data_IF_407425657027
#
_entry.id   IF_407425657027
#
_cell.length_a   1.000
_cell.length_b   1.000
_cell.length_c   1.000
_cell.angle_alpha   90.00
_cell.angle_beta   90.00
_cell.angle_gamma   90.00
#
_symmetry.space_group_name_H-M   'P 1'
#
loop_
_entity.id
_entity.type
_entity.pdbx_description
1 polymer ?
#
# COMPACT_ATOMS: atom_id res chain seq x y z
N UNK A 1 16.17 -1.23 51.21
CA UNK A 1 17.07 -0.43 50.02
C UNK A 1 16.54 -1.59 48.66
N UNK A 2 16.31 -3.18 49.67
CA UNK A 2 15.64 -4.36 48.84
C UNK A 2 14.67 -4.52 47.98
N UNK A 3 13.76 -4.36 48.93
CA UNK A 3 12.05 -4.29 48.15
C UNK A 3 12.43 -3.77 46.75
N UNK A 4 12.46 -1.95 46.63
CA UNK A 4 12.56 -0.98 45.52
C UNK A 4 13.39 -1.52 44.61
N UNK A 5 14.26 -2.08 44.74
CA UNK A 5 15.47 -3.17 43.92
C UNK A 5 14.76 -4.36 43.36
N UNK A 6 14.10 -5.28 44.01
CA UNK A 6 13.12 -5.75 43.76
C UNK A 6 11.60 -5.59 42.69
N UNK A 7 10.98 -4.78 43.33
CA UNK A 7 9.62 -4.00 42.49
C UNK A 7 10.48 -3.50 41.07
N UNK A 8 11.47 -2.91 41.01
CA UNK A 8 12.25 -2.51 39.28
C UNK A 8 12.60 -3.57 38.66
N UNK A 9 12.88 -4.83 39.39
CA UNK A 9 13.44 -5.76 38.54
C UNK A 9 12.12 -6.82 37.79
N UNK A 10 10.95 -6.44 38.74
CA UNK A 10 9.85 -7.59 37.89
C UNK A 10 8.87 -6.20 37.33
N UNK A 11 9.48 -4.33 37.51
CA UNK A 11 8.55 -3.92 36.44
C UNK A 11 9.40 -4.38 35.12
N UNK A 12 11.21 -4.80 34.97
CA UNK A 12 11.09 -4.85 33.83
C UNK A 12 11.41 -5.94 33.34
N UNK A 13 11.03 -6.61 34.11
CA UNK A 13 10.39 -8.17 33.34
C UNK A 13 8.90 -8.33 32.88
N UNK A 14 8.29 -7.60 33.82
CA UNK A 14 7.05 -7.58 33.06
C UNK A 14 6.76 -6.37 31.86
N UNK A 15 7.26 -5.57 31.79
CA UNK A 15 7.63 -4.65 30.64
C UNK A 15 8.26 -5.65 29.49
N UNK A 16 9.45 -6.52 29.22
CA UNK A 16 9.75 -7.13 28.33
C UNK A 16 8.93 -8.23 27.55
N UNK A 17 8.65 -8.96 29.09
CA UNK A 17 7.17 -9.85 28.63
C UNK A 17 5.82 -9.47 27.82
N UNK A 18 5.47 -8.46 27.99
CA UNK A 18 4.44 -7.36 27.75
C UNK A 18 4.95 -6.95 26.11
N UNK A 19 6.17 -6.47 25.63
CA UNK A 19 7.06 -6.26 24.59
C UNK A 19 6.71 -7.80 23.93
N UNK A 20 7.07 -8.83 24.23
CA UNK A 20 7.21 -9.93 23.45
C UNK A 20 6.29 -10.36 23.18
N UNK A 21 4.94 -10.11 23.87
CA UNK A 21 3.62 -10.59 24.01
C UNK A 21 2.88 -9.82 22.57
N UNK A 22 3.50 -8.85 22.02
CA UNK A 22 2.78 -7.99 21.29
C UNK A 22 3.07 -8.16 19.79
N UNK A 23 1.91 -8.78 19.35
CA UNK A 23 1.78 -9.80 18.07
C UNK A 23 2.03 -8.53 16.65
N UNK A 24 3.00 -9.22 16.50
CA UNK A 24 3.79 -9.08 15.12
C UNK A 24 2.82 -9.04 14.47
N UNK A 25 2.22 -8.08 13.95
CA UNK A 25 1.28 -8.01 12.81
C UNK A 25 1.80 -7.90 11.27
N UNK A 26 2.06 -9.88 10.83
CA UNK A 26 2.80 -9.85 9.82
C UNK A 26 2.00 -9.38 8.19
N UNK A 27 2.62 -8.29 7.77
CA UNK A 27 2.29 -7.69 6.13
C UNK A 27 1.10 -8.83 5.60
N UNK A 28 0.03 -8.30 5.27
CA UNK A 28 -0.59 -9.37 4.18
C UNK A 28 -0.04 -9.32 2.99
N UNK A 29 0.22 -10.30 2.17
CA UNK A 29 1.03 -10.46 1.00
C UNK A 29 -0.12 -10.33 0.28
N UNK A 30 -0.12 -9.33 -0.87
CA UNK A 30 -1.36 -9.29 -1.60
C UNK A 30 -0.09 -10.87 -2.88
N UNK A 31 -1.44 -11.02 -3.45
CA UNK A 31 -1.04 -12.13 -4.92
C UNK A 31 -0.30 -11.41 -5.71
N UNK A 32 -0.11 -10.14 -6.39
CA UNK A 32 0.13 -9.36 -6.90
C UNK A 32 -0.48 -7.99 -7.34
N UNK A 33 0.38 -6.90 -8.04
CA UNK A 33 -0.12 -5.68 -7.81
C UNK A 33 -1.64 -5.81 -8.59
N UNK A 34 -2.68 -5.03 -8.06
CA UNK A 34 -3.77 -4.18 -8.16
C UNK A 34 -4.17 -4.03 -10.33
N UNK A 35 -4.44 -4.50 -11.11
CA UNK A 35 -4.57 -3.81 -12.20
C UNK A 35 -5.38 -2.65 -12.03
N UNK A 36 -5.05 -1.45 -12.73
CA UNK A 36 -6.13 -0.06 -12.37
C UNK A 36 -5.92 0.49 -13.91
N UNK A 37 -7.47 0.96 -14.37
CA UNK A 37 -7.45 1.56 -15.52
C UNK A 37 -7.69 3.12 -15.33
N UNK A 38 -6.96 4.01 -15.96
CA UNK A 38 -7.68 5.18 -15.74
C UNK A 38 -7.59 6.08 -17.49
N UNK A 39 -8.50 7.30 -17.75
CA UNK A 39 -8.72 7.80 -18.74
C UNK A 39 -7.31 8.69 -19.14
N UNK A 40 -6.40 9.28 -18.37
CA UNK A 40 -5.94 10.48 -19.13
C UNK A 40 -4.53 9.78 -18.26
N UNK A 41 -3.36 10.23 -19.06
CA UNK A 41 -1.66 10.17 -18.62
C UNK A 41 -1.71 10.79 -16.79
N UNK A 42 -2.27 11.74 -16.61
CA UNK A 42 -2.04 12.73 -15.77
C UNK A 42 -2.47 11.28 -14.19
N UNK A 43 -4.06 10.84 -14.26
CA UNK A 43 -3.92 10.18 -13.67
C UNK A 43 -3.45 8.69 -13.37
N UNK A 44 -2.71 8.21 -14.14
CA UNK A 44 -1.99 7.35 -14.17
C UNK A 44 -0.62 7.92 -13.04
N UNK A 45 -0.09 8.49 -13.31
CA UNK A 45 1.08 9.18 -12.76
C UNK A 45 0.67 9.53 -11.26
N UNK A 46 -0.53 10.04 -10.62
CA UNK A 46 -0.88 10.14 -9.47
C UNK A 46 -1.41 8.28 -8.96
N UNK A 47 -2.28 7.55 -9.42
CA UNK A 47 -2.20 6.53 -8.83
C UNK A 47 -0.88 5.50 -8.90
N UNK A 48 -0.15 5.92 -9.71
CA UNK A 48 1.28 4.77 -9.80
C UNK A 48 1.95 5.64 -8.31
N UNK A 49 1.79 7.05 -7.87
CA UNK A 49 2.55 7.45 -6.99
C UNK A 49 1.69 7.39 -5.44
N UNK A 50 0.68 6.72 -5.41
CA UNK A 50 -0.13 6.36 -4.49
C UNK A 50 0.17 4.61 -4.35
N UNK A 51 -0.37 3.97 -5.41
CA UNK A 51 -0.46 2.80 -5.10
C UNK A 51 1.39 1.80 -5.04
N UNK A 52 2.13 2.53 -6.15
CA UNK A 52 3.92 2.57 -6.23
C UNK A 52 3.74 0.95 -6.79
N UNK A 53 4.41 0.05 -5.77
CA UNK A 53 4.35 -1.55 -6.27
C UNK A 53 3.40 -2.48 -5.97
N UNK A 54 2.44 -1.70 -5.21
CA UNK A 54 0.94 -2.89 -5.43
C UNK A 54 0.12 -2.45 -6.42
N UNK A 55 0.28 -1.17 -7.46
CA UNK A 55 -0.53 -1.39 -8.45
C UNK A 55 0.24 -1.44 -9.87
N UNK A 56 -0.64 -1.74 -10.69
CA UNK A 56 -0.27 -2.04 -12.13
C UNK A 56 -1.41 -1.12 -13.22
N UNK A 57 -0.97 0.21 -13.65
CA UNK A 57 -1.84 1.32 -14.06
C UNK A 57 -1.38 1.53 -15.77
N UNK A 58 -2.84 1.14 -16.15
CA UNK A 58 -3.10 1.24 -17.71
C UNK A 58 -4.25 2.92 -17.88
N UNK A 59 -3.50 3.71 -18.85
CA UNK A 59 -4.01 4.71 -19.17
C UNK A 59 -4.44 4.90 -20.61
N UNK A 60 -6.06 4.98 -20.91
CA UNK A 60 -6.31 4.84 -21.83
C UNK A 60 -6.29 5.27 -23.71
N UNK A 61 -5.89 7.01 -22.75
CA UNK A 61 -5.34 7.63 -23.58
C UNK A 61 -3.74 8.05 -23.31
N UNK A 62 -3.34 8.01 -24.55
CA UNK A 62 -1.38 7.96 -24.66
C UNK A 62 -0.91 8.88 -24.73
N UNK A 63 -1.77 10.32 -24.30
CA UNK A 63 -1.04 11.66 -24.45
C UNK A 63 -1.26 12.66 -25.76
N UNK A 64 -1.40 11.71 -27.54
CA UNK A 64 -1.47 12.44 -28.31
C UNK A 64 -2.90 13.03 -28.51
N UNK A 65 -3.61 12.22 -28.13
CA UNK A 65 -5.24 12.71 -28.50
C UNK A 65 -6.51 13.31 -27.83
N UNK A 66 -7.13 14.10 -28.08
CA UNK A 66 -7.77 14.97 -27.31
C UNK A 66 -8.79 14.18 -26.11
N UNK A 67 -8.54 13.85 -24.92
CA UNK A 67 -9.66 13.89 -23.46
C UNK A 67 -10.35 14.10 -23.99
N UNK A 68 -11.27 14.37 -24.30
CA UNK A 68 -12.33 15.69 -24.47
C UNK A 68 -13.30 15.39 -25.82
N UNK A 69 -12.51 14.08 -26.46
CA UNK A 69 -13.11 13.76 -28.07
C UNK A 69 -12.63 12.08 -28.47
N UNK A 70 -11.96 11.41 -27.19
CA UNK A 70 -11.78 10.35 -27.27
C UNK A 70 -12.72 9.54 -27.71
N UNK A 71 -12.64 8.81 -28.78
CA UNK A 71 -13.45 7.43 -29.23
C UNK A 71 -12.70 6.34 -28.80
N UNK A 72 -12.84 5.81 -27.84
CA UNK A 72 -12.83 4.32 -27.39
C UNK A 72 -12.55 3.39 -28.45
N UNK A 73 -11.39 3.09 -28.57
CA UNK A 73 -10.76 1.51 -29.89
C UNK A 73 -11.28 0.16 -28.85
N UNK A 74 -11.76 -0.48 -30.20
CA UNK A 74 -12.20 -1.57 -29.00
C UNK A 74 -11.86 -2.84 -28.30
N UNK A 75 -9.54 -2.31 -28.58
CA UNK A 75 -8.93 -2.44 -27.63
C UNK A 75 -8.72 -2.15 -26.29
N UNK A 76 -9.61 -0.92 -25.93
CA UNK A 76 -10.06 -0.32 -25.01
C UNK A 76 -10.81 -0.75 -23.85
N UNK A 77 -11.94 -1.59 -24.43
CA UNK A 77 -12.84 -2.64 -23.93
C UNK A 77 -12.27 -4.15 -23.10
N UNK A 78 -10.91 -4.20 -23.63
CA UNK A 78 -10.37 -5.15 -23.32
C UNK A 78 -8.92 -5.23 -21.98
N UNK A 79 -9.04 -3.92 -21.77
CA UNK A 79 -7.64 -3.23 -20.66
C UNK A 79 -8.60 -3.71 -18.90
#
# INVERSE_FOLDING_TARGET
MRVRAVALAAALTIFGAVFLAFPFCSPASASGPLNVVVTIPVLKDLAIQVGGPHVSVHSLLSGLESEHTYSPKPSDLVA
#
